data_IF_042460828327
#
_entry.id   IF_042460828327
#
_cell.length_a   1.000
_cell.length_b   1.000
_cell.length_c   1.000
_cell.angle_alpha   90.00
_cell.angle_beta   90.00
_cell.angle_gamma   90.00
#
_symmetry.space_group_name_H-M   'P 1'
#
loop_
_entity.id
_entity.type
_entity.pdbx_description
1 polymer ?
#
# COMPACT_ATOMS: atom_id res chain seq x y z
N UNK A 1 1.53 6.48 4.56
CA UNK A 1 2.27 6.34 5.52
C UNK A 1 3.51 6.41 5.97
N UNK A 2 3.67 7.97 4.92
CA UNK A 2 5.07 8.64 5.27
C UNK A 2 4.98 9.26 6.69
N UNK A 3 6.04 9.01 7.44
CA UNK A 3 6.92 10.34 7.93
C UNK A 3 7.14 11.74 7.96
N UNK A 4 7.51 12.28 8.57
CA UNK A 4 8.64 13.95 8.52
C UNK A 4 9.00 13.55 7.54
N UNK A 5 9.48 14.78 6.79
CA UNK A 5 10.67 14.75 5.47
C UNK A 5 10.49 12.99 4.74
N UNK A 6 9.64 12.38 4.55
CA UNK A 6 9.41 11.65 3.80
C UNK A 6 10.29 10.00 4.18
N UNK A 7 11.22 10.16 2.80
CA UNK A 7 12.15 8.93 3.14
C UNK A 7 13.66 8.87 4.18
N UNK A 8 13.83 10.28 5.00
CA UNK A 8 14.10 10.71 5.61
C UNK A 8 13.96 9.74 6.94
N UNK A 9 12.66 9.73 7.60
CA UNK A 9 11.95 8.80 8.00
C UNK A 9 12.10 7.50 8.53
N UNK A 10 11.62 6.86 7.63
CA UNK A 10 11.79 5.61 7.63
C UNK A 10 13.03 4.81 7.19
N UNK A 11 14.33 5.46 6.31
CA UNK A 11 14.99 5.24 5.65
C UNK A 11 16.25 5.78 6.62
N UNK A 12 15.80 6.58 7.43
CA UNK A 12 17.57 7.69 8.04
C UNK A 12 17.10 7.83 9.66
N UNK A 13 16.09 7.69 10.32
CA UNK A 13 15.63 8.15 11.48
C UNK A 13 14.89 7.25 12.38
N UNK A 14 13.99 5.97 11.71
CA UNK A 14 13.63 5.29 12.19
C UNK A 14 14.46 3.86 12.70
N UNK A 15 15.54 3.57 11.47
CA UNK A 15 16.65 2.52 11.87
C UNK A 15 17.60 3.04 12.92
N UNK A 16 17.96 4.55 13.41
CA UNK A 16 18.49 5.30 14.60
C UNK A 16 18.05 5.34 15.85
N UNK A 17 16.74 5.35 15.92
CA UNK A 17 15.83 5.52 17.10
C UNK A 17 15.39 4.09 17.32
N UNK A 18 14.32 3.42 16.74
CA UNK A 18 14.17 2.15 16.80
C UNK A 18 14.93 1.08 16.26
N UNK A 19 16.42 1.09 16.18
CA UNK A 19 16.55 -0.16 15.09
C UNK A 19 15.94 -1.75 15.60
N UNK A 20 15.69 -1.84 16.87
CA UNK A 20 14.84 -3.37 16.57
C UNK A 20 13.45 -3.35 15.90
N UNK A 21 13.02 -2.50 15.27
CA UNK A 21 12.05 -1.89 14.40
C UNK A 21 12.10 -2.14 13.28
N UNK A 22 11.72 -3.31 12.09
CA UNK A 22 11.71 -2.99 10.45
C UNK A 22 10.34 -1.69 10.35
N UNK A 23 10.99 -0.84 10.68
CA UNK A 23 9.47 0.24 9.77
C UNK A 23 10.19 0.23 9.01
N UNK A 24 8.48 0.07 8.06
CA UNK A 24 8.34 0.66 6.78
C UNK A 24 7.01 1.42 6.49
N UNK A 25 7.32 2.25 5.39
CA UNK A 25 6.00 3.32 5.04
C UNK A 25 5.10 2.46 4.56
N UNK A 26 5.04 1.42 3.77
CA UNK A 26 3.99 0.93 3.25
C UNK A 26 3.21 -0.17 3.96
N UNK A 27 3.78 -0.39 5.18
CA UNK A 27 2.98 -0.99 6.39
C UNK A 27 2.37 0.25 7.08
N UNK A 28 2.68 1.36 7.29
CA UNK A 28 2.09 2.60 7.90
C UNK A 28 1.05 2.78 7.67
N UNK A 29 1.40 2.85 6.04
CA UNK A 29 0.25 3.22 5.27
C UNK A 29 -1.20 2.19 5.12
N UNK A 30 -0.87 1.08 5.16
CA UNK A 30 -1.93 -0.03 5.44
C UNK A 30 -2.53 0.25 6.64
N UNK A 31 -1.83 0.65 7.74
CA UNK A 31 -2.23 0.89 9.44
C UNK A 31 -3.11 1.80 8.99
N UNK A 32 -2.61 2.91 8.60
CA UNK A 32 -3.24 4.57 8.36
C UNK A 32 -4.58 4.32 7.45
N UNK A 33 -4.64 3.74 6.19
CA UNK A 33 -5.67 3.30 5.71
C UNK A 33 -6.82 2.51 6.69
N UNK A 34 -6.30 1.53 7.68
CA UNK A 34 -7.15 0.84 8.01
C UNK A 34 -8.06 1.63 9.27
N UNK A 35 -7.39 2.56 10.00
CA UNK A 35 -7.45 4.30 10.69
C UNK A 35 -8.67 4.85 9.93
N UNK A 36 -7.99 5.02 8.91
CA UNK A 36 -8.88 6.30 7.87
C UNK A 36 -10.47 5.60 7.70
N UNK A 37 -10.49 4.21 7.33
CA UNK A 37 -11.58 3.97 7.25
C UNK A 37 -12.34 3.82 8.33
N UNK A 38 -12.02 3.07 9.19
CA UNK A 38 -12.86 3.41 10.86
C UNK A 38 -13.22 4.50 11.38
N UNK A 39 -12.07 4.97 11.38
CA UNK A 39 -12.75 6.35 12.11
C UNK A 39 -13.59 7.15 11.52
N UNK A 40 -13.60 7.30 10.50
CA UNK A 40 -14.51 7.99 9.28
C UNK A 40 -15.50 7.41 9.04
N UNK A 41 -15.76 5.87 9.67
CA UNK A 41 -16.91 5.14 9.28
C UNK A 41 -17.33 4.90 7.83
N UNK A 42 -16.12 4.84 6.85
CA UNK A 42 -16.07 4.79 5.35
C UNK A 42 -16.89 3.79 4.69
N UNK A 43 -16.76 2.41 5.42
CA UNK A 43 -17.27 1.26 4.64
C UNK A 43 -18.91 1.12 4.26
N UNK A 44 -19.95 1.82 5.17
CA UNK A 44 -21.19 1.70 4.48
C UNK A 44 -21.00 2.80 3.03
N UNK A 45 -19.70 3.69 2.49
CA UNK A 45 -19.83 4.64 2.05
C UNK A 45 -19.40 3.50 0.65
N UNK A 46 -18.46 3.07 0.88
CA UNK A 46 -17.75 2.47 -0.19
C UNK A 46 -18.89 0.76 -0.58
N UNK A 47 -19.67 0.33 0.26
CA UNK A 47 -20.37 -0.47 -0.10
C UNK A 47 -21.53 0.17 -0.90
N UNK A 48 -22.03 1.24 -1.04
CA UNK A 48 -23.28 2.38 -1.28
C UNK A 48 -22.59 2.63 -3.19
N UNK A 49 -20.99 2.29 -3.05
CA UNK A 49 -20.61 3.09 -4.23
C UNK A 49 -20.19 1.31 -5.25
N UNK A 50 -20.61 0.39 -4.30
CA UNK A 50 -20.34 -1.07 -4.99
C UNK A 50 -19.32 -2.19 -4.67
N UNK A 51 -18.04 -1.07 -3.64
CA UNK A 51 -17.36 -2.09 -3.67
C UNK A 51 -17.80 -3.27 -2.09
N UNK A 52 -17.06 -4.52 -2.11
CA UNK A 52 -17.54 -5.49 -1.25
C UNK A 52 -16.47 -5.75 -0.35
N UNK A 53 -17.05 -6.15 0.95
CA UNK A 53 -15.76 -6.28 2.13
C UNK A 53 -16.07 -7.54 2.30
N UNK A 54 -14.93 -7.99 2.73
CA UNK A 54 -13.57 -8.00 3.09
C UNK A 54 -12.96 -7.57 2.20
N UNK A 55 -13.26 -8.08 1.52
CA UNK A 55 -12.72 -8.13 -0.39
C UNK A 55 -12.06 -7.02 -0.88
N UNK A 56 -12.46 -5.67 -0.98
CA UNK A 56 -11.91 -5.06 -1.73
C UNK A 56 -10.94 -4.12 -0.69
N UNK A 57 -11.56 -4.70 0.60
CA UNK A 57 -10.32 -3.97 1.61
C UNK A 57 -8.92 -4.38 1.70
N UNK A 58 -9.00 -5.77 1.82
CA UNK A 58 -8.14 -6.64 1.67
C UNK A 58 -6.98 -5.99 0.22
N UNK A 59 -7.85 -6.05 -0.93
CA UNK A 59 -7.01 -6.00 -2.77
C UNK A 59 -6.61 -4.56 -2.29
N UNK A 60 -6.64 -3.36 -1.65
CA UNK A 60 -6.53 -2.32 -1.70
C UNK A 60 -5.05 -2.40 -1.00
N UNK A 61 -5.35 -2.79 0.34
CA UNK A 61 -3.97 -2.90 1.31
C UNK A 61 -2.62 -3.94 0.64
N UNK A 62 -3.21 -5.17 -0.04
CA UNK A 62 -2.44 -5.74 -1.02
C UNK A 62 -1.96 -5.32 -1.95
N UNK A 63 -2.37 -3.89 -2.62
CA UNK A 63 -1.66 -3.32 -3.55
C UNK A 63 -0.74 -2.06 -3.17
N UNK A 64 -0.56 -1.73 -1.65
CA UNK A 64 0.12 -0.86 -1.20
C UNK A 64 1.50 -1.82 -0.84
N UNK A 65 0.71 -2.91 0.39
CA UNK A 65 2.20 -3.91 0.76
C UNK A 65 2.36 -4.48 0.38
N UNK A 66 1.74 -5.05 -0.74
CA UNK A 66 2.47 -6.64 -1.30
C UNK A 66 0.87 -7.73 -0.09
N UNK A 67 1.51 -8.70 -1.13
CA UNK A 67 0.43 -9.83 -0.22
C UNK A 67 0.98 -10.12 0.99
N UNK A 68 -0.36 -10.14 1.77
CA UNK A 68 0.06 -10.05 3.59
C UNK A 68 -0.33 -11.95 3.89
N UNK A 69 1.05 -12.14 4.06
CA UNK A 69 1.21 -13.24 4.65
C UNK A 69 0.06 -14.57 3.94
N UNK A 70 0.66 -15.43 3.32
CA UNK A 70 -0.02 -16.40 3.39
C UNK A 70 1.49 -17.92 2.73
N UNK A 71 1.98 -17.97 3.37
CA UNK A 71 3.06 -18.67 2.71
C UNK A 71 2.68 -20.53 2.99
N UNK A 72 2.54 -20.81 1.35
CA UNK A 72 2.26 -22.32 0.97
C UNK A 72 0.98 -22.09 0.10
N UNK A 73 0.54 -20.93 -0.06
CA UNK A 73 -0.44 -20.94 -1.69
C UNK A 73 0.36 -20.38 -2.93
N UNK A 74 0.03 -21.17 -3.90
CA UNK A 74 0.56 -20.49 -5.61
C UNK A 74 0.43 -19.32 -5.82
N UNK A 75 -1.06 -19.18 -5.39
CA UNK A 75 -1.64 -17.22 -5.61
C UNK A 75 -1.47 -16.58 -4.08
N UNK A 76 -0.45 -16.08 -4.09
CA UNK A 76 -0.24 -15.25 -2.31
C UNK A 76 -1.28 -14.04 -1.63
N UNK A 77 -1.90 -13.79 -3.05
CA UNK A 77 -2.89 -12.24 -2.91
C UNK A 77 -4.69 -13.08 -2.36
N UNK A 78 -5.46 -12.82 -2.13
CA UNK A 78 -6.37 -12.80 -1.09
C UNK A 78 -7.41 -12.26 -1.82
N UNK A 79 -7.48 -10.58 -2.27
CA UNK A 79 -7.85 -9.89 -2.60
C UNK A 79 -9.14 -10.10 -4.01
N UNK A 80 -8.14 -10.31 -4.91
CA UNK A 80 -8.69 -10.82 -6.22
C UNK A 80 -7.37 -11.98 -6.80
N UNK A 81 -8.45 -12.93 -7.55
CA UNK A 81 -7.89 -13.93 -8.30
C UNK A 81 -6.90 -13.44 -8.95
N UNK A 82 -6.01 -14.90 -9.30
CA UNK A 82 -4.94 -15.20 -10.28
C UNK A 82 -4.96 -14.05 -11.52
N UNK A 83 -6.26 -14.40 -12.23
CA UNK A 83 -6.60 -14.16 -13.64
C UNK A 83 -7.12 -12.60 -13.45
N UNK A 84 -7.11 -11.96 -12.33
CA UNK A 84 -6.58 -10.42 -12.41
C UNK A 84 -5.36 -9.64 -11.62
N UNK A 85 -4.16 -10.90 -11.30
CA UNK A 85 -3.02 -10.50 -11.11
C UNK A 85 -2.43 -9.23 -11.86
N UNK A 86 -2.45 -9.35 -13.10
CA UNK A 86 -2.10 -7.80 -14.00
C UNK A 86 -2.41 -6.20 -12.86
N UNK A 87 -3.48 -5.97 -12.21
CA UNK A 87 -4.18 -5.36 -11.48
C UNK A 87 -3.28 -5.20 -10.12
N UNK A 88 -2.07 -6.10 -10.03
CA UNK A 88 -1.06 -5.58 -8.70
C UNK A 88 -0.45 -5.18 -9.25
N UNK A 89 -0.16 -4.89 -10.44
CA UNK A 89 1.16 -4.10 -11.09
C UNK A 89 1.12 -2.71 -11.51
N UNK A 90 0.03 -2.05 -11.00
CA UNK A 90 -0.10 -0.81 -11.36
C UNK A 90 0.23 -0.21 -10.22
N UNK A 91 -0.16 0.01 -9.18
CA UNK A 91 -0.10 0.95 -7.76
C UNK A 91 1.71 0.71 -7.45
N UNK A 92 1.25 -0.28 -6.94
CA UNK A 92 3.09 -0.69 -6.47
C UNK A 92 3.55 -2.26 -7.05
N UNK A 93 4.34 -2.00 -8.35
CA UNK A 93 5.07 -2.96 -9.07
C UNK A 93 5.97 -3.69 -8.17
N UNK A 94 5.63 -4.29 -7.27
CA UNK A 94 6.46 -5.34 -6.80
C UNK A 94 7.74 -6.19 -7.59
N UNK A 95 7.18 -6.84 -9.09
CA UNK A 95 7.84 -7.51 -10.27
C UNK A 95 8.90 -6.97 -10.51
N UNK A 96 8.90 -5.95 -11.22
CA UNK A 96 9.60 -4.96 -12.13
C UNK A 96 10.17 -3.27 -11.44
N UNK A 97 9.04 -2.74 -10.46
CA UNK A 97 8.98 -1.28 -10.33
C UNK A 97 8.61 -0.32 -11.53
N UNK A 98 8.13 -0.95 -12.37
CA UNK A 98 6.98 -0.16 -13.52
C UNK A 98 5.72 0.26 -12.78
N UNK A 99 5.44 0.88 -12.39
CA UNK A 99 4.01 1.65 -11.50
C UNK A 99 4.27 3.29 -11.69
N UNK A 100 2.73 3.41 -11.67
CA UNK A 100 2.64 4.84 -11.65
C UNK A 100 2.52 5.70 -10.43
N UNK A 101 3.20 5.12 -9.17
CA UNK A 101 3.88 6.12 -8.27
C UNK A 101 5.14 6.97 -9.07
N UNK A 102 6.22 5.91 -10.11
CA UNK A 102 6.94 6.65 -10.16
C UNK A 102 6.73 7.62 -11.62
N UNK A 103 5.48 7.59 -12.25
CA UNK A 103 5.51 8.30 -13.19
C UNK A 103 4.49 9.79 -12.81
N UNK A 104 4.34 9.36 -11.47
CA UNK A 104 4.14 10.95 -10.77
C UNK A 104 5.21 11.65 -10.33
N UNK A 105 5.36 11.05 -9.31
CA UNK A 105 7.09 11.33 -8.90
C UNK A 105 8.13 12.28 -9.63
N UNK A 106 8.11 11.24 -11.43
CA UNK A 106 9.41 11.87 -12.13
C UNK A 106 8.60 12.98 -13.18
N UNK A 107 7.32 13.36 -13.01
CA UNK A 107 6.88 14.36 -13.81
C UNK A 107 6.71 15.62 -12.81
N UNK A 108 6.31 15.72 -11.85
CA UNK A 108 5.81 16.23 -10.54
C UNK A 108 7.86 16.96 -9.79
N UNK A 109 8.31 15.73 -9.43
CA UNK A 109 9.91 16.18 -8.80
C UNK A 109 10.55 16.90 -10.08
N UNK A 110 10.56 16.60 -11.43
CA UNK A 110 11.47 17.28 -12.61
C UNK A 110 10.87 18.77 -12.70
N UNK A 111 9.39 19.28 -12.54
CA UNK A 111 8.43 20.05 -12.55
C UNK A 111 9.22 21.03 -11.43
N UNK A 112 9.53 20.91 -10.01
CA UNK A 112 9.52 21.44 -8.93
C UNK A 112 10.90 22.24 -9.26
N UNK A 113 10.61 23.52 -9.46
CA UNK A 113 11.89 24.88 -9.43
C UNK A 113 13.18 24.75 -8.11
#
# INVERSE_FOLDING_TARGET
>A
GHGPFSHMFDGMFMPRARPQLNWKHETASVAMFDHLVEVNNLKPVMEEHGLVMPEDLDFIKEQIAGPQRNPGQQWPYKGRPEDKSFLYEVVANKRNGIDVDKWDYFARDCHQP
#
